data_IF_784862348938
#
_entry.id   IF_784862348938
#
_cell.length_a   1.000
_cell.length_b   1.000
_cell.length_c   1.000
_cell.angle_alpha   90.00
_cell.angle_beta   90.00
_cell.angle_gamma   90.00
#
_symmetry.space_group_name_H-M   'P 1'
#
loop_
_entity.id
_entity.type
_entity.pdbx_description
1 polymer ?
#
# COMPACT_ATOMS: atom_id res chain seq x y z
N UNK A 1 4.59 16.81 11.61
CA UNK A 1 5.19 16.20 12.45
C UNK A 1 6.81 16.37 12.03
N UNK A 2 7.32 16.00 10.49
CA UNK A 2 8.25 16.31 10.49
C UNK A 2 9.16 18.01 10.92
N UNK A 3 8.28 19.01 10.88
CA UNK A 3 8.67 20.44 11.19
C UNK A 3 9.19 20.46 12.35
N UNK A 4 8.41 19.77 13.51
CA UNK A 4 8.32 19.57 14.71
C UNK A 4 9.82 18.92 15.52
N UNK A 5 10.14 17.60 14.80
CA UNK A 5 11.76 17.34 14.85
C UNK A 5 12.76 18.29 14.08
N UNK A 6 12.34 18.57 13.27
CA UNK A 6 13.73 19.69 12.49
C UNK A 6 14.37 20.32 13.26
N UNK A 7 13.48 20.89 14.30
CA UNK A 7 14.08 21.91 15.24
C UNK A 7 14.10 21.31 16.43
N UNK A 8 14.33 19.81 16.72
CA UNK A 8 14.96 19.09 18.04
C UNK A 8 16.37 18.85 17.93
N UNK A 9 17.31 18.33 19.38
CA UNK A 9 18.64 18.12 19.29
C UNK A 9 18.33 16.65 19.33
N UNK A 10 18.14 16.10 18.54
CA UNK A 10 17.82 14.36 17.67
C UNK A 10 18.91 14.16 16.58
N UNK A 11 19.76 12.96 16.48
CA UNK A 11 20.34 12.20 16.05
C UNK A 11 19.59 11.75 14.41
N UNK A 12 20.04 11.49 13.56
CA UNK A 12 19.95 10.91 11.95
C UNK A 12 18.73 9.88 12.06
N UNK A 13 20.07 8.93 13.08
CA UNK A 13 19.50 7.55 13.47
C UNK A 13 17.94 7.52 14.53
N UNK A 14 18.14 8.75 15.46
CA UNK A 14 16.87 8.77 16.00
C UNK A 14 15.90 9.32 15.27
N UNK A 15 15.97 10.54 14.19
CA UNK A 15 15.03 11.05 13.15
C UNK A 15 14.18 9.34 12.37
N UNK A 16 15.32 8.86 11.95
CA UNK A 16 14.44 7.41 11.26
C UNK A 16 13.72 6.81 12.01
N UNK A 17 14.39 6.41 12.99
CA UNK A 17 13.68 5.42 13.76
C UNK A 17 12.21 6.31 14.62
N UNK A 18 12.11 7.33 14.40
CA UNK A 18 11.23 7.75 14.70
C UNK A 18 9.82 7.83 13.64
N UNK A 19 10.54 8.28 12.05
CA UNK A 19 10.28 7.56 11.18
C UNK A 19 9.31 6.37 11.00
N UNK A 20 10.36 5.17 10.85
CA UNK A 20 9.85 4.31 10.55
C UNK A 20 8.85 3.15 11.50
N UNK A 21 9.00 3.65 13.14
CA UNK A 21 8.50 2.84 14.27
C UNK A 21 7.17 3.42 14.55
N UNK A 22 7.37 5.12 14.07
CA UNK A 22 6.09 6.07 14.74
C UNK A 22 5.74 6.58 13.26
N UNK A 23 5.74 7.30 12.62
CA UNK A 23 5.16 7.99 11.41
C UNK A 23 4.44 6.56 10.58
N UNK A 24 5.78 6.03 9.79
CA UNK A 24 4.92 5.14 9.45
C UNK A 24 3.52 4.16 9.77
N UNK A 25 3.94 3.64 10.71
CA UNK A 25 2.41 2.57 11.48
C UNK A 25 1.25 3.32 11.67
N UNK A 26 1.58 5.08 11.49
CA UNK A 26 0.26 6.09 11.76
C UNK A 26 -0.42 6.18 10.20
N UNK A 27 0.59 6.49 9.28
CA UNK A 27 0.24 6.41 8.43
C UNK A 27 -0.32 5.07 7.52
N UNK A 28 0.24 3.80 8.05
CA UNK A 28 -0.35 2.71 7.69
C UNK A 28 -1.99 2.78 8.31
N UNK A 29 -2.08 2.94 9.49
CA UNK A 29 -3.63 2.85 10.05
C UNK A 29 -4.19 3.79 9.12
N UNK A 30 -4.24 4.78 8.95
CA UNK A 30 -5.00 5.89 7.86
C UNK A 30 -5.14 5.26 6.75
N UNK A 31 -4.22 4.57 6.29
CA UNK A 31 -4.09 3.52 4.83
C UNK A 31 -5.07 2.54 4.73
N UNK A 32 -5.57 2.27 5.86
CA UNK A 32 -6.07 1.22 6.00
C UNK A 32 -8.05 1.38 5.42
N UNK A 33 -8.39 2.32 5.76
CA UNK A 33 -9.46 2.82 5.33
C UNK A 33 -9.54 3.49 3.72
N UNK A 34 -7.74 4.30 3.26
CA UNK A 34 -8.27 4.98 2.04
C UNK A 34 -6.98 4.75 1.53
N UNK A 35 -7.01 4.38 0.20
CA UNK A 35 -5.24 4.82 -0.91
C UNK A 35 -4.68 5.93 -0.89
N UNK A 36 -3.83 6.18 -0.94
CA UNK A 36 -3.11 7.22 -1.92
C UNK A 36 -2.63 6.78 -2.84
N UNK A 37 -2.32 7.59 -4.25
CA UNK A 37 -1.40 7.90 -4.88
C UNK A 37 -0.14 7.66 -4.46
N UNK A 38 0.81 7.27 -5.55
CA UNK A 38 2.29 7.19 -5.33
C UNK A 38 2.70 8.97 -4.83
N UNK A 39 2.33 9.38 -5.81
CA UNK A 39 2.74 11.18 -6.09
C UNK A 39 2.69 11.61 -4.22
N UNK A 40 1.44 11.27 -4.01
CA UNK A 40 0.62 11.56 -3.00
C UNK A 40 1.72 11.00 -1.56
N UNK A 41 2.19 10.12 -1.80
CA UNK A 41 2.73 8.95 -0.46
C UNK A 41 4.28 9.76 -0.68
N UNK A 42 4.65 10.18 -2.24
CA UNK A 42 5.61 10.84 -2.58
C UNK A 42 5.80 12.51 -1.97
N UNK A 43 4.90 13.05 -1.72
CA UNK A 43 4.78 14.33 -1.33
C UNK A 43 4.90 14.38 0.11
N UNK A 44 4.28 13.11 0.74
CA UNK A 44 4.07 12.91 2.55
C UNK A 44 5.80 12.74 2.47
N UNK A 45 6.17 11.93 2.28
CA UNK A 45 7.76 11.47 2.53
C UNK A 45 8.26 12.39 2.39
N UNK A 46 8.78 13.43 1.04
CA UNK A 46 9.45 14.61 0.94
C UNK A 46 9.74 15.21 2.06
N UNK A 47 9.07 15.89 2.53
CA UNK A 47 9.29 16.12 3.94
C UNK A 47 10.19 15.40 4.98
N UNK A 48 9.79 14.29 5.25
CA UNK A 48 10.65 13.50 6.79
C UNK A 48 12.06 13.38 5.63
N UNK A 49 12.44 13.04 4.46
CA UNK A 49 13.52 12.94 3.61
C UNK A 49 14.50 14.01 4.00
N UNK A 50 13.86 15.14 3.59
CA UNK A 50 14.42 16.45 3.69
C UNK A 50 14.90 16.84 5.11
N UNK A 51 14.28 16.54 6.02
CA UNK A 51 14.65 16.54 7.13
C UNK A 51 15.93 14.99 7.89
N UNK A 52 15.44 14.12 7.13
CA UNK A 52 16.54 13.01 7.41
C UNK A 52 17.84 13.31 7.33
N UNK A 53 17.96 14.12 6.03
CA UNK A 53 19.24 14.56 5.17
C UNK A 53 19.69 15.24 5.62
N UNK A 54 19.08 16.83 6.28
CA UNK A 54 19.49 17.45 7.23
C UNK A 54 20.07 17.19 8.81
N UNK A 55 19.76 16.69 9.12
CA UNK A 55 19.75 15.54 10.40
C UNK A 55 21.20 15.00 10.31
N UNK A 56 21.05 14.13 8.98
CA UNK A 56 22.81 13.48 8.59
C UNK A 56 23.65 14.27 8.05
N UNK A 57 23.53 15.62 8.12
CA UNK A 57 24.40 16.43 7.64
C UNK A 57 25.00 16.44 6.12
N UNK A 58 23.53 15.40 5.59
CA UNK A 58 23.74 15.56 3.74
C UNK A 58 23.03 16.45 3.23
N UNK A 59 23.83 17.01 1.53
CA UNK A 59 23.47 18.14 0.78
C UNK A 59 21.82 17.64 0.72
N UNK A 60 20.80 18.75 0.41
CA UNK A 60 19.79 18.56 -0.18
C UNK A 60 19.77 17.59 -1.18
N UNK A 61 20.34 18.15 -2.01
CA UNK A 61 20.95 17.21 -3.45
C UNK A 61 20.96 15.95 -3.55
N UNK A 62 21.44 15.14 -1.96
CA UNK A 62 21.93 13.72 -2.04
C UNK A 62 20.69 13.14 -2.67
N UNK A 63 21.16 11.76 -3.26
CA UNK A 63 20.91 10.65 -4.11
C UNK A 63 19.59 10.29 -3.02
N UNK A 64 18.01 10.37 -3.09
CA UNK A 64 17.09 9.75 -2.49
C UNK A 64 17.34 8.26 -2.62
N UNK A 65 18.13 7.04 -3.37
CA UNK A 65 17.91 6.32 -3.38
C UNK A 65 19.49 6.18 -1.97
N UNK A 66 19.82 6.86 -1.53
CA UNK A 66 21.13 6.68 -0.43
C UNK A 66 20.18 6.57 1.06
N UNK A 67 18.99 7.15 0.67
CA UNK A 67 17.99 6.90 2.19
C UNK A 67 17.68 5.68 2.01
N UNK A 68 17.30 5.69 1.36
CA UNK A 68 16.23 4.40 1.16
C UNK A 68 17.01 3.32 0.98
N UNK A 69 17.72 2.84 0.77
CA UNK A 69 19.30 1.58 0.31
C UNK A 69 19.15 1.44 2.07
N UNK A 70 19.05 -0.19 2.13
CA UNK A 70 19.05 -0.94 3.38
C UNK A 70 20.67 -0.71 3.84
N UNK A 71 21.47 -0.81 3.35
CA UNK A 71 22.82 -0.73 3.75
C UNK A 71 23.65 0.81 4.09
N UNK A 72 22.62 1.86 4.14
CA UNK A 72 22.76 2.84 4.64
C UNK A 72 22.24 3.37 5.63
N UNK A 73 20.80 4.06 4.94
CA UNK A 73 19.89 4.69 6.24
C UNK A 73 18.27 4.03 6.47
N UNK A 74 17.88 2.65 5.50
CA UNK A 74 16.91 1.85 5.78
C UNK A 74 15.71 3.05 5.75
N UNK A 75 15.45 3.71 5.18
CA UNK A 75 14.21 4.86 5.54
C UNK A 75 13.31 3.93 4.52
N UNK A 76 11.92 3.55 5.81
CA UNK A 76 10.58 2.73 4.66
C UNK A 76 10.05 3.87 3.46
N UNK A 77 9.93 3.16 2.21
CA UNK A 77 9.16 3.37 1.30
C UNK A 77 7.27 3.62 1.37
N UNK A 78 6.41 4.72 1.86
CA UNK A 78 5.16 4.53 2.33
C UNK A 78 4.61 4.55 0.97
N UNK A 79 4.87 4.10 -0.12
CA UNK A 79 4.34 3.44 -1.01
C UNK A 79 4.65 2.12 -1.59
N UNK A 80 5.31 1.55 -1.25
CA UNK A 80 5.99 0.28 -1.36
C UNK A 80 5.31 -0.66 0.27
N UNK A 81 4.95 -0.12 1.42
CA UNK A 81 4.50 -0.22 2.63
C UNK A 81 2.94 -0.56 2.68
N UNK A 82 2.13 0.81 1.36
CA UNK A 82 0.90 0.89 1.49
C UNK A 82 0.48 -0.27 0.48
N UNK A 83 1.05 -0.61 -0.65
CA UNK A 83 0.71 -1.52 -1.41
C UNK A 83 1.07 -2.98 -0.82
N UNK A 84 2.05 -3.39 0.00
CA UNK A 84 2.28 -4.37 1.06
C UNK A 84 1.22 -4.78 1.85
N UNK A 85 0.66 -3.94 2.29
CA UNK A 85 -0.28 -3.93 3.23
C UNK A 85 -2.03 -4.20 2.53
N UNK A 86 -1.73 -3.53 1.71
CA UNK A 86 -3.40 -3.40 1.40
C UNK A 86 -3.27 -5.01 0.20
N UNK A 87 -2.70 -5.01 -0.04
CA UNK A 87 -2.14 -6.91 -0.81
C UNK A 87 -2.48 -7.91 -0.02
N UNK A 88 -1.36 -7.87 1.45
CA UNK A 88 -1.99 -8.81 2.23
C UNK A 88 -3.05 -8.91 2.74
N UNK A 89 -3.89 -7.18 2.78
CA UNK A 89 -5.54 -7.23 3.81
C UNK A 89 -6.56 -7.66 2.87
N UNK A 90 -6.14 -7.68 1.64
CA UNK A 90 -7.19 -7.86 0.63
C UNK A 90 -6.71 -9.72 0.57
N UNK A 91 -5.69 -9.91 -0.05
CA UNK A 91 -5.53 -11.53 0.43
C UNK A 91 -6.29 -12.60 1.36
N UNK A 92 -5.62 -11.67 2.96
CA UNK A 92 -6.21 -12.22 3.97
C UNK A 92 -8.22 -12.16 3.87
N UNK A 93 -8.19 -11.10 3.62
CA UNK A 93 -10.06 -11.00 3.46
C UNK A 93 -10.88 -12.14 2.68
N UNK A 94 -10.22 -12.22 1.34
CA UNK A 94 -10.54 -12.97 0.16
C UNK A 94 -10.28 -14.62 0.40
N UNK A 95 -9.24 -14.77 1.57
CA UNK A 95 -9.27 -15.98 2.14
C UNK A 95 -10.05 -16.80 3.65
N UNK A 96 -10.74 -16.01 3.79
CA UNK A 96 -11.66 -15.73 5.22
C UNK A 96 -12.85 -16.30 4.98
N UNK A 97 -12.67 -17.25 5.43
CA UNK A 97 -13.96 -18.77 5.88
C UNK A 97 -15.19 -17.96 7.03
N UNK A 98 -14.90 -16.46 7.56
CA UNK A 98 -16.29 -16.19 8.48
C UNK A 98 -16.51 -14.75 7.98
N UNK A 99 -17.35 -14.07 8.87
CA UNK A 99 -17.85 -13.09 8.40
C UNK A 99 -16.86 -12.36 7.54
N UNK A 100 -16.04 -11.72 7.76
CA UNK A 100 -15.28 -11.34 7.11
C UNK A 100 -15.48 -11.40 5.49
N UNK A 101 -14.86 -13.06 4.98
CA UNK A 101 -15.09 -13.24 3.54
C UNK A 101 -16.15 -12.79 2.98
N UNK A 102 -17.45 -13.78 4.08
CA UNK A 102 -18.79 -13.30 3.54
C UNK A 102 -19.22 -11.48 3.15
N UNK A 103 -19.07 -10.76 3.51
CA UNK A 103 -19.27 -9.60 3.70
C UNK A 103 -17.91 -8.75 2.37
N UNK A 104 -16.92 -9.52 2.11
CA UNK A 104 -16.13 -9.28 1.06
C UNK A 104 -16.73 -9.26 0.02
N UNK A 105 -16.58 -10.97 -0.24
CA UNK A 105 -17.29 -11.09 -1.13
C UNK A 105 -19.32 -10.36 -1.58
N UNK A 106 -19.69 -10.22 -0.61
CA UNK A 106 -20.77 -9.28 -0.82
C UNK A 106 -20.58 -7.88 -1.59
N UNK A 107 -19.24 -7.80 -0.95
CA UNK A 107 -19.05 -5.96 -1.89
C UNK A 107 -18.35 -5.98 -3.37
N UNK A 108 -17.41 -7.29 -3.37
CA UNK A 108 -17.17 -8.01 -4.63
C UNK A 108 -18.14 -8.10 -5.30
N UNK A 109 -19.20 -9.06 -5.83
CA UNK A 109 -20.16 -8.43 -6.10
C UNK A 109 -21.18 -7.50 -6.19
N UNK A 110 -21.14 -6.48 -5.59
CA UNK A 110 -21.59 -4.71 -5.95
C UNK A 110 -21.34 -4.91 -6.75
N UNK A 111 -19.91 -4.36 -6.70
CA UNK A 111 -18.83 -3.69 -7.19
C UNK A 111 -18.93 -4.70 -8.97
N UNK A 112 -18.70 -5.62 -8.90
CA UNK A 112 -19.35 -6.32 -9.99
C UNK A 112 -20.45 -6.03 -11.21
N UNK A 113 -21.48 -6.16 -10.33
CA UNK A 113 -22.93 -5.47 -10.52
C UNK A 113 -22.89 -3.95 -11.33
N UNK A 114 -21.96 -3.18 -10.37
CA UNK A 114 -22.28 -1.96 -11.18
C UNK A 114 -21.07 -1.20 -11.98
N UNK A 115 -20.48 -2.03 -12.19
CA UNK A 115 -19.63 -2.60 -13.27
C UNK A 115 -20.03 -3.12 -14.66
N UNK A 116 -21.36 -3.94 -14.30
CA UNK A 116 -21.71 -4.53 -15.99
C UNK A 116 -20.83 -5.32 -15.90
N UNK A 117 -19.78 -6.09 -15.24
CA UNK A 117 -19.08 -7.23 -15.66
C UNK A 117 -19.33 -9.25 -15.76
N UNK A 118 -19.08 -9.46 -16.72
CA UNK A 118 -19.36 -10.56 -16.58
C UNK A 118 -18.12 -11.61 -15.78
N UNK A 119 -16.92 -10.95 -16.16
CA UNK A 119 -15.72 -11.50 -15.56
C UNK A 119 -15.68 -11.50 -13.60
N UNK A 120 -14.97 -12.16 -13.31
CA UNK A 120 -15.01 -11.97 -11.72
C UNK A 120 -13.53 -10.14 -11.83
N UNK A 121 -14.09 -9.30 -11.37
CA UNK A 121 -13.12 -8.24 -10.69
C UNK A 121 -11.80 -8.32 -10.51
N UNK A 122 -11.53 -9.11 -8.96
CA UNK A 122 -10.06 -10.00 -9.16
C UNK A 122 -9.33 -10.25 -9.81
N UNK A 123 -9.92 -11.00 -11.40
CA UNK A 123 -9.25 -12.06 -12.44
C UNK A 123 -9.88 -10.87 -13.83
N UNK A 124 -10.32 -9.83 -13.06
CA UNK A 124 -11.00 -9.03 -14.99
C UNK A 124 -9.09 -8.21 -15.57
N UNK A 125 -9.06 -8.29 -16.83
CA UNK A 125 -8.46 -7.74 -17.92
C UNK A 125 -8.26 -6.39 -17.96
N UNK A 126 -9.18 -5.17 -17.39
CA UNK A 126 -9.35 -4.06 -17.64
C UNK A 126 -8.77 -3.84 -16.30
N UNK A 127 -8.98 -2.29 -16.02
CA UNK A 127 -8.61 -1.18 -14.94
C UNK A 127 -9.75 -0.33 -14.92
N UNK A 128 -10.79 -0.95 -14.11
CA UNK A 128 -11.92 -0.37 -14.03
C UNK A 128 -12.05 1.30 -13.38
N UNK A 129 -11.47 2.24 -14.05
CA UNK A 129 -11.19 3.55 -14.29
C UNK A 129 -12.59 4.33 -13.33
N UNK A 130 -12.74 4.39 -12.00
CA UNK A 130 -13.71 4.68 -10.84
C UNK A 130 -12.95 6.31 -10.43
N UNK A 131 -13.83 7.38 -9.88
CA UNK A 131 -13.56 7.98 -8.89
C UNK A 131 -13.00 7.31 -7.54
N UNK A 132 -11.59 7.92 -7.44
CA UNK A 132 -11.07 7.42 -6.13
C UNK A 132 -11.85 7.62 -4.96
N UNK A 133 -12.33 6.33 -3.84
CA UNK A 133 -12.58 6.56 -2.63
C UNK A 133 -14.48 6.35 -3.28
N UNK A 134 -14.73 5.84 -4.17
CA UNK A 134 -16.03 5.35 -4.34
C UNK A 134 -16.12 3.99 -3.93
N UNK A 135 -14.94 2.69 -3.58
CA UNK A 135 -14.92 1.82 -3.53
C UNK A 135 -12.97 1.58 -3.26
N UNK A 136 -13.02 1.36 -1.63
CA UNK A 136 -11.71 1.20 -1.51
C UNK A 136 -11.44 -0.19 -1.93
N UNK A 137 -12.24 -1.44 -2.11
CA UNK A 137 -11.84 -2.89 -2.80
C UNK A 137 -11.13 -2.26 -4.35
N UNK A 138 -12.31 -1.43 -4.75
CA UNK A 138 -11.88 -0.95 -6.04
C UNK A 138 -10.16 -0.01 -6.06
N UNK A 139 -9.99 0.81 -5.52
CA UNK A 139 -9.24 1.22 -5.40
C UNK A 139 -7.84 0.34 -5.27
N UNK A 140 -8.05 -0.80 -3.93
CA UNK A 140 -6.96 -1.03 -4.09
C UNK A 140 -6.27 -2.59 -5.06
N UNK A 141 -7.25 -2.91 -6.00
CA UNK A 141 -7.46 -3.70 -7.25
C UNK A 141 -6.80 -3.04 -8.20
N UNK A 142 -7.12 -1.75 -8.36
CA UNK A 142 -6.49 -0.82 -9.22
C UNK A 142 -5.02 -0.78 -8.83
N UNK A 143 -4.51 -0.20 -7.67
CA UNK A 143 -2.94 -0.22 -7.34
C UNK A 143 -2.42 -1.59 -7.13
N UNK A 144 -2.98 -2.52 -7.04
CA UNK A 144 -2.16 -3.85 -7.38
C UNK A 144 -1.73 -3.83 -8.73
N UNK A 145 -2.61 -3.89 -9.76
CA UNK A 145 -3.04 -4.16 -10.69
C UNK A 145 -1.99 -3.28 -11.29
N UNK A 146 -1.37 -2.27 -11.04
CA UNK A 146 -0.23 -0.81 -11.15
C UNK A 146 1.01 -1.90 -10.77
N UNK A 147 0.97 -2.92 -10.35
CA UNK A 147 1.95 -3.72 -9.86
C UNK A 147 1.83 -5.49 -10.58
N UNK A 148 1.26 -5.45 -11.43
CA UNK A 148 1.49 -6.56 -11.73
C UNK A 148 1.10 -7.75 -11.12
N UNK A 149 0.23 -7.50 -10.00
CA UNK A 149 -0.43 -8.21 -8.52
C UNK A 149 -1.61 -8.43 -9.13
N UNK A 150 -2.25 -9.59 -9.71
CA UNK A 150 -3.81 -10.47 -9.44
C UNK A 150 -3.89 -11.08 -8.68
N UNK A 151 -5.08 -11.55 -8.38
CA UNK A 151 -5.95 -12.14 -7.66
C UNK A 151 -6.62 -13.43 -8.43
N UNK A 152 -6.23 -14.66 -8.11
CA UNK A 152 -6.95 -15.83 -9.39
C UNK A 152 -7.30 -16.79 -8.04
N UNK A 153 -8.83 -17.14 -8.59
CA UNK A 153 -9.86 -18.16 -7.70
C UNK A 153 -8.90 -19.36 -8.08
N UNK A 154 -8.45 -20.53 -7.22
CA UNK A 154 -7.96 -21.51 -7.36
C UNK A 154 -9.04 -22.48 -7.77
N UNK A 155 -8.73 -22.78 -8.96
CA UNK A 155 -9.56 -24.09 -9.80
C UNK A 155 -9.54 -25.60 -8.69
N UNK A 156 -8.99 -25.74 -7.64
CA UNK A 156 -9.17 -27.00 -7.19
C UNK A 156 -10.68 -26.84 -6.08
N UNK A 157 -11.43 -27.96 -6.38
CA UNK A 157 -12.05 -28.39 -6.07
C UNK A 157 -12.46 -29.27 -4.02
N UNK A 158 -10.85 -29.21 -4.01
CA UNK A 158 -10.85 -29.90 -3.14
C UNK A 158 -10.55 -28.66 -1.69
N UNK A 159 -10.08 -27.58 -2.50
CA UNK A 159 -9.53 -26.57 -1.16
C UNK A 159 -10.34 -25.55 -1.28
N UNK A 160 -11.06 -25.92 -0.42
CA UNK A 160 -12.26 -24.05 -0.12
C UNK A 160 -11.47 -23.04 0.15
N UNK A 161 -11.55 -22.27 -1.12
CA UNK A 161 -11.38 -20.80 -0.93
C UNK A 161 -9.79 -20.37 -0.83
N UNK A 162 -9.06 -20.92 -1.83
CA UNK A 162 -7.30 -20.29 -1.75
C UNK A 162 -7.23 -19.43 -2.94
N UNK A 163 -7.62 -18.34 -3.05
CA UNK A 163 -6.92 -17.42 -3.81
C UNK A 163 -5.17 -17.16 -4.05
N UNK A 164 -4.51 -17.51 -4.74
CA UNK A 164 -3.21 -17.51 -5.07
C UNK A 164 -2.36 -16.41 -5.65
N UNK A 165 -1.38 -15.99 -5.47
CA UNK A 165 -0.83 -14.70 -5.42
C UNK A 165 0.08 -15.18 -6.85
N UNK A 166 -0.43 -14.62 -8.22
CA UNK A 166 -0.10 -14.50 -9.88
C UNK A 166 0.54 -13.22 -10.24
N UNK A 167 1.86 -13.75 -10.17
CA UNK A 167 2.47 -12.54 -11.19
C UNK A 167 2.79 -12.95 -12.60
N UNK A 168 2.38 -11.82 -13.30
CA UNK A 168 1.53 -11.91 -14.71
C UNK A 168 3.57 -12.20 -15.53
N UNK A 169 4.23 -12.97 -15.99
CA UNK A 169 5.35 -12.69 -16.66
C UNK A 169 4.50 -12.92 -18.33
#
# INVERSE_FOLDING_TARGET
MANILKGKPITDKQAIYIFNAVVIPMLEYSLNDMTLSEKECLKITTKFISMIKNKALLPITAPNALIYAKEAYDVCHLWDRQLQMQSNNLFNRLNDKGMLGCSTQVRLQHLQNSFWSEQSITESLFIMKTKRGWSLINDILVICKTHDLTFKLSKNLNDNLLIKWVISQ
#
